data_IF_300024455385
#
_entry.id   IF_300024455385
#
_cell.length_a   1.000
_cell.length_b   1.000
_cell.length_c   1.000
_cell.angle_alpha   90.00
_cell.angle_beta   90.00
_cell.angle_gamma   90.00
#
_symmetry.space_group_name_H-M   'P 1'
#
loop_
_entity.id
_entity.type
_entity.pdbx_description
1 polymer ?
#
# COMPACT_ATOMS: atom_id res chain seq x y z
N UNK A 1 -36.87 0.50 -37.57
CA UNK A 1 -36.54 -0.46 -36.98
C UNK A 1 -35.07 -0.83 -38.39
N UNK A 2 -33.73 -0.64 -37.33
CA UNK A 2 -33.38 -0.54 -36.28
C UNK A 2 -32.14 0.32 -35.77
N UNK A 3 -32.06 0.51 -34.79
CA UNK A 3 -31.07 0.88 -33.87
C UNK A 3 -29.82 -0.35 -33.33
N UNK A 4 -29.11 0.24 -32.83
CA UNK A 4 -28.09 -1.04 -32.24
C UNK A 4 -26.79 -1.22 -33.01
N UNK A 5 -25.76 -0.40 -33.25
CA UNK A 5 -24.60 -0.66 -33.38
C UNK A 5 -23.54 0.47 -33.02
N UNK A 6 -23.03 0.13 -31.68
CA UNK A 6 -22.15 1.15 -31.47
C UNK A 6 -21.66 0.80 -29.70
N UNK A 7 -21.61 -0.12 -29.15
CA UNK A 7 -21.16 -0.31 -27.37
C UNK A 7 -20.63 -1.72 -27.60
N UNK A 8 -19.40 -1.76 -27.92
CA UNK A 8 -18.18 -3.02 -27.73
C UNK A 8 -16.53 -2.59 -27.79
N UNK A 9 -16.42 -1.43 -27.69
CA UNK A 9 -14.96 -1.25 -26.90
C UNK A 9 -14.23 -0.61 -26.10
N UNK A 10 -15.49 -0.57 -25.14
CA UNK A 10 -15.43 0.68 -24.29
C UNK A 10 -15.18 -0.91 -23.06
N UNK A 11 -15.44 -1.70 -22.72
CA UNK A 11 -15.95 -2.86 -21.89
C UNK A 11 -14.43 -3.76 -22.01
N UNK A 12 -13.84 -3.74 -23.17
CA UNK A 12 -12.54 -4.80 -23.11
C UNK A 12 -11.07 -4.08 -22.58
N UNK A 13 -11.44 -3.11 -22.64
CA UNK A 13 -10.24 -2.33 -22.14
C UNK A 13 -10.13 -2.31 -20.67
N UNK A 14 -10.52 -2.19 -19.85
CA UNK A 14 -11.37 -2.50 -18.10
C UNK A 14 -11.20 -3.57 -17.74
N UNK A 15 -10.98 -4.86 -18.65
CA UNK A 15 -10.91 -6.18 -17.86
C UNK A 15 -9.40 -6.62 -18.28
N UNK A 16 -8.46 -5.87 -18.69
CA UNK A 16 -7.19 -6.31 -18.96
C UNK A 16 -5.86 -5.51 -17.78
N UNK A 17 -7.05 -4.83 -16.83
CA UNK A 17 -6.11 -4.21 -16.06
C UNK A 17 -6.32 -4.90 -14.34
N UNK A 18 -7.45 -5.68 -14.92
CA UNK A 18 -7.75 -6.46 -13.40
C UNK A 18 -7.03 -7.84 -13.23
N UNK A 19 -6.23 -8.26 -14.39
CA UNK A 19 -5.80 -9.61 -14.47
C UNK A 19 -4.42 -8.87 -13.85
N UNK A 20 -3.93 -7.59 -13.74
CA UNK A 20 -2.44 -7.73 -13.05
C UNK A 20 -2.28 -7.48 -11.58
N UNK A 21 -3.96 -7.12 -11.29
CA UNK A 21 -4.34 -6.88 -9.49
C UNK A 21 -4.48 -8.07 -9.02
N UNK A 22 -4.84 -9.36 -9.69
CA UNK A 22 -4.97 -10.68 -9.02
C UNK A 22 -3.32 -11.26 -8.64
N UNK A 23 -2.45 -10.66 -9.26
CA UNK A 23 -1.09 -11.14 -9.54
C UNK A 23 -0.36 -10.37 -8.46
N UNK A 24 -0.72 -9.16 -8.04
CA UNK A 24 -0.49 -8.80 -6.92
C UNK A 24 0.12 -8.96 -5.68
N UNK A 25 -1.41 -9.51 -5.49
CA UNK A 25 -2.28 -10.19 -4.34
C UNK A 25 -1.06 -11.28 -3.97
N UNK A 26 -1.22 -12.42 -4.49
CA UNK A 26 -0.34 -13.15 -4.08
C UNK A 26 1.65 -13.30 -3.95
N UNK A 27 1.93 -12.15 -4.81
CA UNK A 27 2.81 -11.51 -4.55
C UNK A 27 3.52 -10.96 -3.31
N UNK A 28 2.48 -10.31 -2.66
CA UNK A 28 2.33 -9.48 -1.67
C UNK A 28 2.83 -10.45 -0.13
N UNK A 29 2.50 -12.24 -0.15
CA UNK A 29 2.78 -12.93 0.65
C UNK A 29 4.21 -13.55 0.27
N UNK A 30 4.98 -13.86 -0.97
CA UNK A 30 5.61 -14.77 -1.15
C UNK A 30 7.22 -13.94 -0.61
N UNK A 31 7.06 -11.98 -1.43
CA UNK A 31 8.09 -11.34 -0.84
C UNK A 31 7.87 -11.09 0.45
N UNK A 32 7.38 -11.63 1.54
CA UNK A 32 7.08 -11.09 2.86
C UNK A 32 7.87 -12.34 3.12
N UNK A 33 8.86 -12.88 2.90
CA UNK A 33 9.54 -14.05 3.28
C UNK A 33 11.33 -13.61 3.14
N UNK A 34 11.36 -13.24 1.83
CA UNK A 34 12.78 -13.09 1.46
C UNK A 34 13.87 -12.59 2.38
N UNK A 35 13.37 -10.94 2.81
CA UNK A 35 13.99 -10.01 3.52
C UNK A 35 14.24 -11.02 5.04
N UNK A 36 13.23 -11.53 5.71
CA UNK A 36 13.49 -12.04 7.08
C UNK A 36 14.76 -13.13 6.96
N UNK A 37 15.04 -13.57 5.93
CA UNK A 37 15.71 -14.77 5.40
C UNK A 37 17.27 -14.59 5.40
N UNK A 38 17.15 -13.24 4.46
CA UNK A 38 18.34 -12.25 4.23
C UNK A 38 18.92 -11.77 5.94
N UNK A 39 17.83 -11.49 6.87
CA UNK A 39 18.34 -10.73 8.08
C UNK A 39 18.47 -11.34 9.31
N UNK A 40 18.31 -12.94 9.15
CA UNK A 40 18.33 -13.76 9.99
C UNK A 40 19.87 -13.88 11.02
N UNK A 41 20.87 -13.38 10.27
CA UNK A 41 21.92 -13.35 11.47
C UNK A 41 22.20 -12.03 12.09
N UNK A 42 21.25 -10.90 11.36
CA UNK A 42 22.23 -9.40 11.85
C UNK A 42 21.88 -9.43 13.52
N UNK A 43 22.86 -8.44 13.69
CA UNK A 43 22.95 -7.60 14.93
C UNK A 43 21.73 -7.47 15.12
N UNK A 44 21.60 -7.19 17.13
CA UNK A 44 20.48 -6.29 17.65
C UNK A 44 20.73 -4.70 16.72
N UNK A 45 22.16 -4.39 16.38
CA UNK A 45 22.33 -2.56 16.01
C UNK A 45 21.49 -2.65 15.00
N UNK A 46 22.18 -3.61 13.87
CA UNK A 46 21.75 -3.71 12.11
C UNK A 46 20.02 -4.01 12.37
N UNK A 47 19.01 -4.47 12.80
CA UNK A 47 17.41 -4.70 13.25
C UNK A 47 17.37 -4.05 13.75
N UNK A 48 17.97 -2.85 14.50
CA UNK A 48 17.32 -1.70 15.23
C UNK A 48 17.73 -0.39 14.30
N UNK A 49 18.93 -0.58 13.94
CA UNK A 49 18.85 0.98 12.38
C UNK A 49 18.22 0.53 11.01
N UNK A 50 17.60 -0.39 10.70
CA UNK A 50 16.57 -0.79 9.34
C UNK A 50 15.44 -0.95 9.86
N UNK A 51 15.04 -0.90 11.47
CA UNK A 51 13.70 -0.74 12.14
C UNK A 51 13.42 0.84 11.89
N UNK A 52 14.39 1.70 12.05
CA UNK A 52 13.87 3.02 12.30
C UNK A 52 14.36 3.46 10.72
N UNK A 53 14.96 3.15 10.12
CA UNK A 53 14.94 3.63 8.39
C UNK A 53 13.33 3.55 7.87
N UNK A 54 13.28 2.42 8.44
CA UNK A 54 11.64 1.62 7.77
C UNK A 54 10.10 2.96 8.63
N UNK A 55 10.66 3.42 9.86
CA UNK A 55 10.01 3.94 10.72
C UNK A 55 10.02 5.54 9.82
N UNK A 56 10.81 6.09 9.58
CA UNK A 56 11.01 7.22 9.02
C UNK A 56 10.00 7.23 7.36
N UNK A 57 10.50 5.57 6.70
CA UNK A 57 9.53 6.10 5.27
C UNK A 57 8.23 5.46 5.57
N UNK A 58 7.17 4.89 7.04
CA UNK A 58 6.15 4.82 7.35
C UNK A 58 5.78 6.41 7.79
N UNK A 59 6.38 6.78 8.49
CA UNK A 59 5.72 7.98 8.81
C UNK A 59 5.64 9.04 7.37
N UNK A 60 6.36 8.98 6.30
CA UNK A 60 6.10 9.54 5.60
C UNK A 60 4.90 9.15 4.64
N UNK A 61 4.90 7.80 4.34
CA UNK A 61 3.66 7.54 4.06
C UNK A 61 2.47 7.77 4.51
N UNK A 62 2.56 7.63 6.22
CA UNK A 62 1.19 8.25 6.89
C UNK A 62 1.03 9.23 6.26
N UNK A 63 1.84 10.16 6.03
CA UNK A 63 1.64 11.67 5.98
C UNK A 63 1.02 12.05 4.89
N UNK A 64 1.29 10.99 3.96
CA UNK A 64 0.40 11.10 2.35
C UNK A 64 -1.24 10.60 2.65
N UNK A 65 -0.81 9.68 3.33
CA UNK A 65 -2.39 8.68 3.35
C UNK A 65 -3.25 9.77 4.33
N UNK A 66 -2.62 10.66 5.10
CA UNK A 66 -3.57 11.76 5.67
C UNK A 66 -3.52 12.47 5.20
N UNK A 67 -3.04 13.30 3.96
CA UNK A 67 -3.11 14.26 2.98
C UNK A 67 -4.33 13.86 2.14
N UNK A 68 -4.39 12.81 1.46
CA UNK A 68 -5.24 12.55 0.47
C UNK A 68 -6.76 12.07 1.14
N UNK A 69 -6.64 11.48 2.43
CA UNK A 69 -7.87 11.97 3.42
C UNK A 69 -8.55 12.57 3.21
N UNK A 70 -8.16 13.89 4.02
CA UNK A 70 -8.12 15.26 3.99
C UNK A 70 -8.98 16.46 2.49
N UNK A 71 -7.83 15.25 1.34
CA UNK A 71 -8.45 15.68 -0.21
C UNK A 71 -9.52 14.97 -0.38
N UNK A 72 -10.30 13.91 -0.09
CA UNK A 72 -10.95 12.89 0.12
C UNK A 72 -12.54 13.62 0.62
N UNK A 73 -11.84 13.99 1.83
CA UNK A 73 -13.21 14.99 2.73
C UNK A 73 -13.39 15.94 2.27
N UNK A 74 -12.64 16.58 1.74
CA UNK A 74 -13.02 18.07 0.49
C UNK A 74 -13.68 17.84 -0.27
N UNK A 75 -13.66 16.92 -1.56
CA UNK A 75 -14.83 16.43 -2.58
C UNK A 75 -16.04 16.11 -1.65
N UNK A 76 -16.14 15.36 -0.51
CA UNK A 76 -17.51 14.38 -0.11
C UNK A 76 -18.03 15.78 0.47
N UNK A 77 -17.70 16.79 1.53
CA UNK A 77 -18.39 17.86 1.24
C UNK A 77 -18.94 18.80 0.62
N UNK A 78 -17.91 18.57 -0.58
CA UNK A 78 -18.10 19.90 -2.04
C UNK A 78 -18.35 18.95 -2.91
N UNK A 79 -19.46 18.12 -3.11
CA UNK A 79 -19.81 17.01 -4.08
C UNK A 79 -19.63 17.87 -5.75
N UNK A 80 -20.01 19.29 -6.02
CA UNK A 80 -20.21 19.64 -7.17
C UNK A 80 -18.86 20.31 -7.60
N UNK A 81 -18.01 19.50 -6.68
CA UNK A 81 -16.22 19.91 -7.40
C UNK A 81 -15.31 18.99 -8.21
N UNK A 82 -16.34 17.74 -7.64
CA UNK A 82 -15.74 16.61 -8.72
C UNK A 82 -17.45 15.61 -8.91
N UNK A 83 -18.44 16.16 -9.37
CA UNK A 83 -19.62 15.57 -9.43
C UNK A 83 -20.03 13.65 -10.09
N UNK A 84 -18.69 13.63 -10.89
CA UNK A 84 -18.63 12.20 -11.74
C UNK A 84 -17.57 11.32 -10.41
N UNK A 85 -17.09 12.22 -9.19
CA UNK A 85 -16.27 11.09 -8.43
C UNK A 85 -15.05 10.64 -8.72
N UNK A 86 -14.58 10.92 -10.10
CA UNK A 86 -13.67 10.64 -10.55
C UNK A 86 -12.53 10.97 -9.50
N UNK A 87 -12.00 12.22 -9.35
CA UNK A 87 -11.09 12.71 -8.35
C UNK A 87 -10.70 12.05 -6.64
N UNK A 88 -12.33 11.95 -6.88
CA UNK A 88 -12.03 11.24 -5.05
C UNK A 88 -12.01 9.78 -5.24
N UNK A 89 -12.36 8.71 -6.32
CA UNK A 89 -12.54 7.63 -6.93
C UNK A 89 -10.74 7.00 -6.32
N UNK A 90 -10.07 8.18 -7.47
CA UNK A 90 -8.80 7.95 -7.66
C UNK A 90 -7.41 8.20 -6.38
N UNK A 91 -8.44 9.37 -5.68
CA UNK A 91 -7.49 9.29 -4.47
C UNK A 91 -7.90 8.22 -3.40
N UNK A 92 -8.95 7.84 -3.14
CA UNK A 92 -9.46 6.92 -2.40
C UNK A 92 -8.50 5.40 -3.02
N UNK A 93 -8.52 5.04 -4.23
CA UNK A 93 -7.47 3.79 -4.83
C UNK A 93 -6.12 4.22 -4.45
N UNK A 94 -5.43 5.53 -4.83
CA UNK A 94 -4.36 5.99 -4.25
C UNK A 94 -4.25 5.28 -2.56
N UNK A 95 -5.09 5.97 -2.09
CA UNK A 95 -4.80 6.17 -0.33
C UNK A 95 -4.87 4.71 0.12
N UNK A 96 -5.64 3.25 -0.34
CA UNK A 96 -5.84 2.11 -0.49
C UNK A 96 -4.24 1.83 0.05
N UNK A 97 -3.67 1.93 -1.24
CA UNK A 97 -2.30 1.51 -2.01
C UNK A 97 -1.54 1.68 -1.18
N UNK A 98 -1.37 2.86 -0.52
CA UNK A 98 -0.14 3.64 0.54
C UNK A 98 -0.40 2.85 2.10
N UNK A 99 -1.57 2.64 2.22
CA UNK A 99 -2.24 1.85 3.37
C UNK A 99 -1.75 0.92 3.10
N UNK A 100 -1.80 0.09 2.55
CA UNK A 100 -1.52 -1.28 2.32
C UNK A 100 0.53 -1.31 2.30
N UNK A 101 0.56 -0.49 1.51
CA UNK A 101 2.70 -0.09 2.20
C UNK A 101 2.89 0.01 3.27
N UNK A 102 2.18 1.23 3.79
CA UNK A 102 2.31 1.62 5.59
C UNK A 102 2.06 0.33 6.25
N UNK A 103 1.41 -0.62 6.11
CA UNK A 103 0.64 -1.85 6.75
C UNK A 103 1.78 -2.77 6.82
N UNK A 104 2.41 -3.09 5.70
CA UNK A 104 3.83 -3.65 5.49
C UNK A 104 4.75 -3.42 6.27
N UNK A 105 5.29 -2.06 5.87
CA UNK A 105 6.41 -1.67 6.84
C UNK A 105 6.29 -1.31 8.36
N UNK A 106 4.87 -1.49 8.79
CA UNK A 106 4.52 -1.97 10.39
C UNK A 106 4.75 -2.85 10.83
N UNK A 107 4.52 -4.16 9.98
CA UNK A 107 4.94 -5.39 10.18
C UNK A 107 6.36 -5.74 10.18
N UNK A 108 7.26 -5.14 9.46
CA UNK A 108 8.73 -5.57 8.98
C UNK A 108 8.80 -4.73 10.48
N UNK A 109 9.01 -3.34 10.75
CA UNK A 109 9.30 -2.88 12.12
C UNK A 109 9.49 -3.45 12.89
N UNK A 110 7.98 -3.97 13.47
CA UNK A 110 7.63 -5.03 14.60
C UNK A 110 8.38 -5.99 14.33
N UNK A 111 8.64 -6.84 13.55
CA UNK A 111 9.60 -7.64 13.09
C UNK A 111 11.11 -8.15 13.78
N UNK A 112 11.68 -6.35 12.98
CA UNK A 112 13.23 -5.85 13.52
C UNK A 112 13.09 -6.08 14.66
N UNK A 113 11.94 -5.16 15.80
CA UNK A 113 12.12 -5.21 16.85
C UNK A 113 11.97 -6.74 17.87
N UNK A 114 11.40 -7.48 17.41
CA UNK A 114 11.29 -8.64 17.83
C UNK A 114 12.53 -9.10 18.12
N UNK A 115 13.39 -9.51 16.77
CA UNK A 115 14.63 -10.30 16.72
C UNK A 115 15.91 -9.29 17.36
N UNK A 116 15.75 -8.26 17.43
CA UNK A 116 16.99 -7.22 18.53
C UNK A 116 16.18 -7.51 19.88
N UNK A 117 15.08 -7.93 20.35
CA UNK A 117 14.38 -7.94 21.24
C UNK A 117 15.24 -9.99 22.09
N UNK A 118 14.96 -10.83 21.10
CA UNK A 118 15.60 -12.04 21.00
C UNK A 118 16.98 -12.33 21.02
N UNK A 119 17.55 -11.15 20.26
CA UNK A 119 19.10 -11.50 20.39
C UNK A 119 19.53 -11.20 22.09
N UNK A 120 19.12 -9.85 22.44
CA UNK A 120 19.39 -9.42 23.46
C UNK A 120 19.08 -10.44 24.63
N UNK A 121 18.47 -11.74 24.91
CA UNK A 121 18.38 -12.04 25.72
C UNK A 121 18.85 -13.52 26.01
N UNK A 122 19.91 -13.32 24.46
CA UNK A 122 20.47 -14.82 24.43
C UNK A 122 22.03 -14.55 24.77
N UNK A 123 22.64 -13.22 24.66
CA UNK A 123 23.77 -12.99 25.61
C UNK A 123 23.33 -13.13 27.26
#
# INVERSE_FOLDING_TARGET
MNKEIFISFFLVGMLLSLSQFVLASENSQEQNSSWKLETQGWSIQDHMAAAKDKEGEAQSLQSRVRHLGERIAHFDKKPHFDPKGIHRNSMKLIASTLTGELNRLNKEIAWHFRQADHAKLTE
#
